data_IF_399404459636
#
_entry.id   IF_399404459636
#
_cell.length_a   1.000
_cell.length_b   1.000
_cell.length_c   1.000
_cell.angle_alpha   90.00
_cell.angle_beta   90.00
_cell.angle_gamma   90.00
#
_symmetry.space_group_name_H-M   'P 1'
#
loop_
_entity.id
_entity.type
_entity.pdbx_description
1 polymer ?
#
# COMPACT_ATOMS: atom_id res chain seq x y z
N UNK A 1 -7.05 8.35 18.47
CA UNK A 1 -5.16 8.62 19.94
C UNK A 1 -4.22 7.62 18.65
N UNK A 2 -3.38 8.40 18.49
CA UNK A 2 -2.14 8.59 17.35
C UNK A 2 -1.06 7.94 18.74
N UNK A 3 -0.67 6.45 17.90
CA UNK A 3 0.60 6.33 18.43
C UNK A 3 1.92 6.58 17.08
N UNK A 4 3.37 6.26 17.82
CA UNK A 4 3.99 6.33 16.55
C UNK A 4 4.81 4.76 16.79
N UNK A 5 4.77 4.76 15.06
CA UNK A 5 6.10 3.58 15.07
C UNK A 5 6.71 3.56 13.42
N UNK A 6 7.64 2.87 13.19
CA UNK A 6 8.81 2.91 12.43
C UNK A 6 8.15 2.36 11.39
N UNK A 7 8.50 3.16 9.67
CA UNK A 7 7.64 2.95 8.63
C UNK A 7 7.91 1.45 8.70
N UNK A 8 9.16 0.83 8.83
CA UNK A 8 8.93 -0.48 8.69
C UNK A 8 8.59 -2.00 9.30
N UNK A 9 7.82 -1.35 10.78
CA UNK A 9 6.74 -1.85 11.41
C UNK A 9 5.28 -2.05 10.69
N UNK A 10 5.24 -0.98 9.85
CA UNK A 10 3.86 -0.93 9.54
C UNK A 10 4.33 -1.98 7.93
N UNK A 11 5.37 -2.22 7.21
CA UNK A 11 5.42 -2.90 6.37
C UNK A 11 5.60 -4.31 6.87
N UNK A 12 6.18 -4.97 8.25
CA UNK A 12 6.10 -6.29 8.93
C UNK A 12 4.79 -6.69 9.35
N UNK A 13 4.28 -5.56 9.84
CA UNK A 13 2.99 -5.85 10.78
C UNK A 13 1.57 -5.76 9.02
N UNK A 14 1.94 -5.35 7.87
CA UNK A 14 0.85 -5.18 7.29
C UNK A 14 1.18 -6.41 6.43
N UNK A 15 2.47 -7.04 6.29
CA UNK A 15 2.68 -8.33 5.78
C UNK A 15 1.82 -9.54 6.88
N UNK A 16 1.97 -9.72 7.89
CA UNK A 16 1.99 -10.90 8.76
C UNK A 16 0.32 -10.34 8.94
N UNK A 17 -0.37 -9.40 9.04
CA UNK A 17 -1.15 -9.16 8.76
C UNK A 17 -2.60 -10.01 7.89
N UNK A 18 -2.01 -9.83 6.71
CA UNK A 18 -2.43 -9.84 5.06
C UNK A 18 -2.09 -11.61 4.98
N UNK A 19 -1.15 -12.38 5.25
CA UNK A 19 -0.98 -13.34 5.56
C UNK A 19 -2.19 -14.26 6.38
N UNK A 20 -2.04 -13.80 7.59
CA UNK A 20 -3.18 -14.39 8.46
C UNK A 20 -4.25 -14.51 7.57
N UNK A 21 -4.49 -13.56 6.85
CA UNK A 21 -5.60 -13.55 5.72
C UNK A 21 -5.82 -13.83 4.53
N UNK A 22 -5.22 -15.07 4.52
CA UNK A 22 -4.70 -16.31 3.18
C UNK A 22 -4.14 -15.76 1.71
N UNK A 23 -3.72 -14.44 1.93
CA UNK A 23 -2.58 -13.86 0.59
C UNK A 23 -1.29 -14.89 0.88
N UNK A 24 -1.25 -14.72 -0.37
CA UNK A 24 0.47 -15.67 0.05
C UNK A 24 1.25 -14.74 0.11
N UNK A 25 2.41 -15.27 -0.18
CA UNK A 25 4.09 -13.78 0.44
C UNK A 25 4.02 -12.81 -0.45
N UNK A 26 3.72 -13.22 -1.73
CA UNK A 26 4.46 -12.25 -2.60
C UNK A 26 3.22 -10.79 -2.54
N UNK A 27 1.94 -11.47 -2.73
CA UNK A 27 0.82 -10.70 -2.20
C UNK A 27 0.86 -9.66 -1.55
N UNK A 28 1.03 -10.61 0.15
CA UNK A 28 1.25 -9.98 1.26
C UNK A 28 2.36 -9.01 1.79
N UNK A 29 3.66 -8.93 0.65
CA UNK A 29 4.81 -8.00 0.60
C UNK A 29 4.78 -7.06 -0.62
N UNK A 30 3.42 -6.93 -1.19
CA UNK A 30 3.26 -6.41 -2.35
C UNK A 30 2.30 -5.35 -1.64
N UNK A 31 1.31 -5.84 -1.05
CA UNK A 31 0.11 -5.01 -0.57
C UNK A 31 0.69 -4.56 0.73
N UNK A 32 2.31 -4.54 1.49
CA UNK A 32 2.68 -4.55 2.49
C UNK A 32 3.39 -3.09 2.11
N UNK A 33 3.93 -3.02 1.01
CA UNK A 33 4.66 -2.22 0.20
C UNK A 33 3.93 -0.85 -0.30
N UNK A 34 2.55 -1.39 -0.70
CA UNK A 34 1.77 -0.49 -0.94
C UNK A 34 1.01 0.49 0.14
N UNK A 35 0.64 -0.36 0.85
CA UNK A 35 -0.29 0.16 2.20
C UNK A 35 0.83 1.10 2.82
N UNK A 36 2.01 0.73 3.37
CA UNK A 36 3.01 1.40 3.80
C UNK A 36 3.42 2.69 3.28
N UNK A 37 4.05 2.69 1.61
CA UNK A 37 4.24 3.64 1.11
C UNK A 37 2.90 4.68 1.07
N UNK A 38 1.37 4.77 0.89
CA UNK A 38 0.58 4.94 0.84
C UNK A 38 0.32 5.95 2.64
N UNK A 39 0.53 5.58 3.52
CA UNK A 39 0.51 5.71 4.99
C UNK A 39 1.71 6.88 5.39
N UNK A 40 2.88 6.36 4.61
CA UNK A 40 3.80 7.61 4.58
C UNK A 40 3.89 9.14 4.04
N UNK A 41 2.69 8.61 2.76
CA UNK A 41 3.18 10.17 1.58
C UNK A 41 0.91 10.76 1.18
N UNK A 42 0.53 9.92 1.81
CA UNK A 42 -0.97 10.35 1.81
C UNK A 42 -1.71 10.43 2.74
N UNK A 43 -1.48 9.22 3.88
CA UNK A 43 -2.57 8.50 4.77
C UNK A 43 -3.41 7.96 4.39
N UNK A 44 -4.09 7.32 5.51
CA UNK A 44 -5.41 6.48 4.97
C UNK A 44 -4.74 4.78 4.52
N UNK A 45 -3.88 4.72 4.69
CA UNK A 45 -3.02 3.22 3.92
C UNK A 45 -3.70 2.13 5.15
N UNK A 46 -3.61 2.86 6.54
CA UNK A 46 -3.92 1.25 7.22
C UNK A 46 -5.10 1.34 7.58
N UNK A 47 -6.28 2.56 7.52
CA UNK A 47 -7.69 2.23 7.32
C UNK A 47 -7.86 1.49 5.99
N UNK A 48 -7.31 1.88 4.63
CA UNK A 48 -7.58 0.91 3.27
C UNK A 48 -7.46 -0.60 3.98
N UNK A 49 -6.28 -0.96 4.36
CA UNK A 49 -5.80 -2.14 4.66
C UNK A 49 -7.47 -3.13 6.16
N UNK A 50 -7.68 -2.02 6.56
CA UNK A 50 -8.27 -2.78 7.54
C UNK A 50 -9.78 -2.79 6.51
N UNK A 51 -10.18 -1.83 6.39
CA UNK A 51 -11.60 -2.05 5.38
C UNK A 51 -11.19 -3.39 4.11
N UNK A 52 -10.49 -3.33 3.57
CA UNK A 52 -9.93 -4.68 2.71
C UNK A 52 -10.06 -5.90 3.19
N UNK A 53 -9.37 -5.98 4.17
CA UNK A 53 -9.72 -7.16 5.35
C UNK A 53 -10.79 -7.40 5.80
N UNK A 54 -11.77 -6.71 6.15
CA UNK A 54 -13.01 -6.78 6.59
C UNK A 54 -14.17 -6.86 5.45
N UNK A 55 -13.91 -6.72 4.34
CA UNK A 55 -14.60 -7.25 3.18
C UNK A 55 -13.98 -8.08 1.84
N UNK A 56 -12.94 -9.04 3.00
CA UNK A 56 -12.27 -10.10 2.32
C UNK A 56 -11.77 -9.97 1.01
N UNK A 57 -11.11 -8.80 0.35
CA UNK A 57 -10.71 -8.46 -0.55
C UNK A 57 -9.24 -8.00 -0.68
N UNK A 58 -8.46 -8.41 0.76
CA UNK A 58 -7.14 -8.32 0.39
C UNK A 58 -6.18 -8.42 -0.87
N UNK A 59 -6.22 -10.08 -1.35
CA UNK A 59 -5.82 -10.61 -2.64
C UNK A 59 -6.52 -10.13 -3.88
N UNK A 60 -7.44 -9.58 -3.88
CA UNK A 60 -7.99 -8.82 -5.26
C UNK A 60 -7.63 -7.85 -5.62
N UNK A 61 -7.20 -7.11 -4.36
CA UNK A 61 -6.54 -5.36 -4.24
C UNK A 61 -4.84 -5.38 -4.26
N UNK A 62 -4.15 -7.09 -3.95
CA UNK A 62 -2.98 -6.77 -3.77
C UNK A 62 -2.93 -6.88 -5.45
N UNK A 63 -3.62 -7.65 -6.21
CA UNK A 63 -3.57 -8.00 -7.57
C UNK A 63 -3.99 -6.68 -8.51
N UNK A 64 -4.53 -5.78 -8.24
CA UNK A 64 -4.54 -4.17 -8.32
C UNK A 64 -3.16 -3.74 -9.23
N UNK A 65 -2.12 -3.64 -8.26
CA UNK A 65 -0.83 -3.15 -9.18
C UNK A 65 -0.01 -4.18 -9.95
N UNK A 66 -0.30 -5.31 -10.11
CA UNK A 66 0.00 -5.97 -11.29
C UNK A 66 -0.56 -5.69 -12.88
N UNK A 67 -2.13 -5.78 -12.52
CA UNK A 67 -3.28 -5.08 -13.52
C UNK A 67 -2.42 -3.44 -14.21
N UNK A 68 -1.63 -2.90 -13.09
CA UNK A 68 -0.88 -1.45 -14.09
C UNK A 68 0.42 -1.98 -14.95
N UNK A 69 0.88 -2.40 -13.84
CA UNK A 69 2.28 -3.31 -14.69
C UNK A 69 1.51 -3.70 -16.16
N UNK A 70 0.75 -4.53 -16.02
CA UNK A 70 0.51 -5.07 -17.67
C UNK A 70 -0.19 -4.21 -18.47
N UNK A 71 -1.15 -3.15 -17.54
CA UNK A 71 -1.53 -1.61 -18.45
C UNK A 71 -0.29 -0.84 -19.23
N UNK A 72 0.53 -1.11 -18.00
CA UNK A 72 1.45 -0.23 -18.48
C UNK A 72 2.11 -0.64 -19.73
N UNK A 73 2.80 -2.42 -20.01
CA UNK A 73 3.25 -3.18 -21.28
C UNK A 73 2.91 -2.42 -22.51
N UNK A 74 0.86 -2.23 -22.42
CA UNK A 74 0.17 -1.93 -23.30
C UNK A 74 0.18 -0.58 -23.53
N UNK A 75 0.41 0.47 -22.63
CA UNK A 75 0.84 1.82 -22.90
C UNK A 75 2.06 2.33 -23.80
N UNK A 76 3.15 1.20 -23.71
CA UNK A 76 4.28 1.62 -24.33
C UNK A 76 4.66 0.58 -25.80
N UNK A 77 3.07 0.02 -25.91
CA UNK A 77 3.57 -0.10 -27.51
C UNK A 77 1.99 0.47 -27.96
N UNK A 78 1.38 1.28 -27.67
CA UNK A 78 -0.20 2.08 -28.16
C UNK A 78 0.02 3.39 -27.75
N UNK A 79 1.18 3.46 -26.83
CA UNK A 79 1.05 5.00 -26.28
C UNK A 79 0.26 5.83 -25.59
N UNK A 80 -0.99 5.28 -25.36
CA UNK A 80 -1.69 5.54 -24.28
C UNK A 80 -2.62 3.80 -24.01
N UNK A 81 -3.42 3.83 -22.73
CA UNK A 81 -4.22 2.49 -22.19
C UNK A 81 -5.14 3.35 -21.62
N UNK A 82 -6.46 2.47 -21.18
CA UNK A 82 -7.07 2.52 -20.14
C UNK A 82 -7.33 1.28 -19.06
N UNK A 83 -6.84 1.54 -18.10
CA UNK A 83 -7.01 0.28 -17.24
C UNK A 83 -7.81 0.07 -16.22
N UNK A 84 -8.97 -0.33 -16.11
CA UNK A 84 -10.44 -0.62 -15.75
C UNK A 84 -10.15 -1.57 -13.94
N UNK A 85 -10.66 -1.81 -12.98
CA UNK A 85 -11.04 -2.70 -11.93
C UNK A 85 -11.85 -2.82 -11.23
N UNK A 86 -12.34 -4.34 -10.74
CA UNK A 86 -13.02 -4.18 -10.75
C UNK A 86 -13.19 -5.78 -9.70
N UNK A 87 -13.02 -5.54 -8.13
CA UNK A 87 -13.70 -4.55 -7.63
C UNK A 87 -12.78 -3.01 -7.54
N UNK A 88 -13.24 -2.06 -7.76
CA UNK A 88 -11.75 -0.82 -7.38
C UNK A 88 -11.48 -1.12 -6.43
N UNK A 89 -9.71 -0.81 -6.29
CA UNK A 89 -8.82 -0.86 -5.11
C UNK A 89 -9.27 0.31 -5.07
N UNK A 90 -9.00 0.61 -3.19
CA UNK A 90 -8.95 1.87 -2.82
C UNK A 90 -7.31 2.24 -3.00
N UNK A 91 -6.66 3.49 -3.07
CA UNK A 91 -5.82 4.14 -3.49
C UNK A 91 -4.56 3.68 -3.20
N UNK A 92 -4.76 3.69 -1.87
CA UNK A 92 -3.35 2.49 -1.29
C UNK A 92 -2.98 0.98 -1.17
N UNK A 93 -3.96 0.62 -2.15
CA UNK A 93 -3.19 -0.21 -2.92
C UNK A 93 -2.59 -0.31 -3.92
N UNK A 94 -2.23 0.56 -4.79
CA UNK A 94 -1.71 1.03 -5.71
C UNK A 94 -0.77 2.25 -6.01
N UNK A 95 -0.59 3.00 -4.42
CA UNK A 95 -0.18 4.22 -4.36
C UNK A 95 1.21 4.34 -5.12
N UNK A 96 2.17 3.46 -4.71
CA UNK A 96 3.60 3.06 -4.72
C UNK A 96 3.82 2.85 -6.45
N UNK A 97 3.12 1.64 -6.75
CA UNK A 97 3.14 1.57 -7.77
C UNK A 97 2.55 2.63 -9.29
N UNK A 98 1.88 3.61 -8.71
CA UNK A 98 1.26 4.64 -9.69
C UNK A 98 3.01 5.96 -9.72
N UNK A 99 3.49 6.06 -8.48
CA UNK A 99 4.57 6.40 -8.15
C UNK A 99 6.06 5.85 -9.02
N UNK A 100 5.80 4.43 -9.17
CA UNK A 100 6.57 3.49 -9.85
C UNK A 100 6.21 4.48 -11.47
N UNK A 101 5.30 3.86 -11.72
CA UNK A 101 4.62 4.36 -13.51
C UNK A 101 5.11 5.76 -13.81
N UNK A 102 5.15 7.28 -12.78
CA UNK A 102 5.35 8.49 -13.08
C UNK A 102 6.88 8.83 -13.14
N UNK A 103 7.90 7.77 -12.40
CA UNK A 103 9.08 7.49 -12.57
C UNK A 103 9.70 6.92 -13.69
N UNK A 104 9.06 6.04 -14.56
CA UNK A 104 9.20 5.54 -15.66
C UNK A 104 8.87 6.02 -16.88
N UNK A 105 8.32 7.44 -16.61
CA UNK A 105 7.60 8.22 -17.60
C UNK A 105 6.06 8.01 -18.40
N UNK A 106 5.39 7.13 -17.40
CA UNK A 106 4.20 7.36 -18.08
C UNK A 106 3.17 7.92 -16.88
N UNK A 107 2.38 9.17 -17.23
CA UNK A 107 1.34 9.62 -16.88
C UNK A 107 0.09 9.01 -16.78
N UNK A 108 -0.80 9.06 -15.11
CA UNK A 108 -1.96 8.25 -15.22
C UNK A 108 -3.09 9.07 -14.91
N UNK A 109 -4.20 9.55 -15.34
CA UNK A 109 -5.58 10.22 -15.16
C UNK A 109 -6.23 9.44 -14.23
N UNK A 110 -6.78 9.90 -13.70
CA UNK A 110 -8.35 9.00 -13.08
C UNK A 110 -9.56 10.01 -13.54
N UNK A 111 -10.49 9.01 -13.73
CA UNK A 111 -11.77 9.65 -14.70
C UNK A 111 -12.65 10.93 -14.05
N UNK A 112 -12.14 11.11 -12.76
CA UNK A 112 -12.80 12.37 -12.21
C UNK A 112 -11.40 12.68 -11.35
N UNK A 113 -11.86 14.06 -11.28
CA UNK A 113 -10.46 14.79 -9.75
C UNK A 113 -9.09 14.34 -10.05
N UNK A 114 -8.59 14.63 -9.42
CA UNK A 114 -7.12 14.62 -9.40
C UNK A 114 -6.31 13.61 -7.90
N UNK A 115 -5.59 12.68 -8.62
CA UNK A 115 -5.02 12.26 -7.90
C UNK A 115 -4.43 12.50 -6.62
N UNK A 116 -4.33 13.87 -6.42
CA UNK A 116 -3.61 14.64 -5.42
C UNK A 116 -4.45 14.99 -4.57
N UNK A 117 -5.79 15.11 -4.80
CA UNK A 117 -6.82 15.23 -3.41
C UNK A 117 -7.51 13.80 -2.86
N UNK A 118 -6.80 12.83 -3.44
CA UNK A 118 -7.47 11.18 -3.06
C UNK A 118 -6.41 10.73 -1.48
N UNK A 119 -6.92 10.60 -0.52
CA UNK A 119 -6.41 9.79 0.35
C UNK A 119 -6.41 8.59 -0.02
N UNK A 120 -5.92 7.30 0.91
CA UNK A 120 -5.87 6.39 0.83
C UNK A 120 -7.08 5.27 0.58
N UNK A 121 -7.99 5.98 1.24
CA UNK A 121 -9.31 4.96 1.48
C UNK A 121 -9.94 5.39 -0.03
N UNK A 122 -9.57 6.13 -0.95
CA UNK A 122 -10.80 6.65 -1.93
C UNK A 122 -10.24 5.29 -3.04
N UNK A 123 -11.39 4.96 -3.87
CA UNK A 123 -11.37 4.28 -4.60
C UNK A 123 -11.18 4.47 -6.31
N UNK A 124 -10.09 4.04 -6.49
CA UNK A 124 -10.14 3.93 -7.66
C UNK A 124 -10.39 2.90 -9.22
N UNK A 125 -11.68 3.48 -10.10
CA UNK A 125 -11.94 2.89 -10.29
C UNK A 125 -11.68 1.86 -11.85
N UNK A 126 -10.67 3.11 -12.56
CA UNK A 126 -9.92 3.21 -13.74
C UNK A 126 -8.77 4.10 -13.84
N UNK A 127 -8.17 4.44 -14.51
CA UNK A 127 -7.28 5.15 -15.14
C UNK A 127 -6.86 5.03 -16.85
N UNK A 128 -6.43 6.46 -16.95
CA UNK A 128 -6.40 6.52 -18.41
C UNK A 128 -4.57 6.39 -17.74
N UNK A 129 -3.56 5.75 -18.56
CA UNK A 129 -2.65 5.70 -18.75
C UNK A 129 -1.55 6.51 -20.03
N UNK A 130 -0.97 7.18 -20.25
CA UNK A 130 -0.03 7.72 -21.50
C UNK A 130 1.25 8.09 -21.29
N UNK A 131 2.50 7.69 -22.03
CA UNK A 131 3.39 7.44 -22.51
C UNK A 131 3.64 8.65 -22.83
N UNK A 132 4.33 9.74 -22.31
CA UNK A 132 4.94 11.10 -22.45
C UNK A 132 6.28 11.66 -22.64
N UNK A 133 7.05 10.54 -22.37
CA UNK A 133 8.01 10.53 -21.38
C UNK A 133 8.59 11.17 -20.25
N UNK A 134 9.59 10.87 -19.53
CA UNK A 134 9.59 11.09 -18.01
C UNK A 134 9.38 12.59 -17.66
N UNK A 135 8.45 13.09 -16.92
CA UNK A 135 7.63 13.94 -16.36
C UNK A 135 8.72 14.69 -16.19
N UNK A 136 9.35 16.50 -16.12
CA UNK A 136 10.40 16.60 -15.32
C UNK A 136 9.88 16.55 -13.97
N UNK A 137 10.50 16.16 -12.81
CA UNK A 137 10.55 16.06 -11.77
C UNK A 137 10.20 17.15 -10.90
N UNK A 138 9.14 17.69 -10.82
CA UNK A 138 8.67 18.78 -9.98
C UNK A 138 10.15 18.53 -8.23
N UNK A 139 11.00 19.84 -8.07
CA UNK A 139 11.18 19.32 -7.07
C UNK A 139 10.56 20.49 -6.20
N UNK A 140 9.54 20.10 -5.82
CA UNK A 140 8.40 20.99 -5.09
C UNK A 140 7.57 19.90 -3.93
N UNK A 141 8.53 20.16 -3.02
CA UNK A 141 7.79 20.23 -1.24
C UNK A 141 7.39 18.69 -0.71
N UNK A 142 7.21 17.94 -1.73
CA UNK A 142 6.79 16.69 -0.79
C UNK A 142 8.32 15.65 -0.56
N UNK A 143 9.19 15.93 -0.49
CA UNK A 143 10.72 15.02 -0.10
C UNK A 143 10.77 15.01 1.38
N UNK A 144 10.50 15.99 2.31
CA UNK A 144 10.26 16.75 3.55
C UNK A 144 9.85 15.51 4.40
N UNK A 145 8.48 15.41 3.79
CA UNK A 145 7.63 14.41 4.91
C UNK A 145 7.90 12.98 5.38
N UNK A 146 8.23 12.29 3.61
CA UNK A 146 8.92 10.78 4.30
C UNK A 146 10.17 10.74 4.60
N UNK A 147 11.46 11.67 4.60
CA UNK A 147 12.63 11.50 5.46
C UNK A 147 12.26 11.90 6.92
N UNK A 148 11.04 12.87 7.52
CA UNK A 148 10.68 13.11 8.77
C UNK A 148 10.01 12.01 9.40
N UNK A 149 9.52 11.06 8.66
CA UNK A 149 8.94 9.94 9.12
C UNK A 149 9.90 8.88 9.05
N UNK A 150 10.60 8.43 8.90
CA UNK A 150 11.90 7.66 8.55
C UNK A 150 12.80 7.91 9.73
N UNK A 151 12.97 9.29 10.16
CA UNK A 151 14.23 9.37 11.97
C UNK A 151 12.79 9.52 12.67
N UNK A 152 11.74 10.37 12.50
CA UNK A 152 11.32 10.23 13.80
C UNK A 152 9.76 9.28 14.50
N UNK A 153 9.12 8.65 12.94
CA UNK A 153 8.29 7.61 13.23
C UNK A 153 7.38 8.40 12.12
N UNK A 154 6.38 7.33 11.99
CA UNK A 154 4.88 7.60 11.49
C UNK A 154 4.08 7.50 12.68
N UNK A 155 3.23 8.92 12.90
CA UNK A 155 1.99 8.79 13.72
C UNK A 155 0.50 7.88 13.03
N UNK A 156 0.28 7.03 13.70
CA UNK A 156 -0.83 5.99 12.86
C UNK A 156 -1.67 6.04 14.02
N UNK A 157 -3.23 5.68 13.80
CA UNK A 157 -4.42 5.45 14.80
C UNK A 157 -3.69 4.49 15.77
N UNK A 158 -3.72 4.51 16.36
CA UNK A 158 -3.88 3.63 17.87
C UNK A 158 -4.98 2.13 17.43
N UNK A 159 -6.14 2.52 17.25
CA UNK A 159 -6.72 1.48 17.08
C UNK A 159 -6.66 1.22 15.95
N UNK A 160 -6.64 1.26 14.53
CA UNK A 160 -6.48 0.93 13.49
C UNK A 160 -5.30 -0.55 13.67
N UNK A 161 -4.24 0.67 14.72
CA UNK A 161 -2.71 -0.59 14.48
C UNK A 161 -3.42 -1.50 15.77
N UNK A 162 -4.07 -1.51 16.58
CA UNK A 162 -4.46 -2.40 17.07
C UNK A 162 -5.45 -3.42 16.40
N UNK A 163 -6.24 -3.37 15.41
CA UNK A 163 -6.77 -4.39 14.57
C UNK A 163 -5.94 -4.71 13.80
N UNK A 164 -4.61 -4.09 13.23
CA UNK A 164 -3.86 -4.93 12.54
C UNK A 164 -2.81 -5.93 13.25
N UNK A 165 -2.46 -5.80 14.60
CA UNK A 165 -1.63 -5.97 15.60
C UNK A 165 -2.67 -7.47 15.47
N UNK A 166 -3.85 -7.37 15.99
CA UNK A 166 -4.67 -8.29 16.32
C UNK A 166 -4.92 -9.70 14.95
N UNK A 167 -4.63 -9.24 13.96
CA UNK A 167 -4.59 -9.58 12.61
C UNK A 167 -3.58 -10.25 12.58
N UNK A 168 -2.48 -9.43 12.77
CA UNK A 168 -1.39 -10.36 12.92
C UNK A 168 -0.95 -11.28 13.53
N UNK A 169 -1.29 -11.56 14.69
CA UNK A 169 -0.99 -12.47 16.18
C UNK A 169 -1.49 -14.17 15.37
N UNK A 170 -2.37 -14.04 14.54
CA UNK A 170 -2.36 -15.11 13.73
C UNK A 170 -1.27 -15.82 12.68
N UNK A 171 -0.43 -14.78 12.42
CA UNK A 171 0.30 -15.42 11.79
C UNK A 171 1.41 -16.57 11.82
N UNK A 172 1.67 -17.58 11.85
CA UNK A 172 2.43 -18.66 12.20
C UNK A 172 4.08 -18.16 12.67
N UNK A 173 4.40 -18.28 13.89
CA UNK A 173 5.94 -17.84 14.37
C UNK A 173 6.09 -19.14 14.66
N UNK A 174 7.76 -19.53 14.48
CA UNK A 174 8.70 -20.92 15.19
C UNK A 174 7.82 -21.28 15.97
N UNK A 175 7.51 -22.53 15.98
CA UNK A 175 7.67 -22.86 17.67
C UNK A 175 8.63 -22.87 19.00
N UNK A 176 9.91 -22.20 18.00
CA UNK A 176 10.67 -22.01 18.69
C UNK A 176 10.67 -21.05 19.60
N UNK A 177 10.65 -20.25 19.38
CA UNK A 177 10.06 -18.65 19.56
C UNK A 177 8.92 -18.64 20.78
N UNK A 178 7.68 -19.44 20.28
CA UNK A 178 6.43 -20.08 21.40
C UNK A 178 6.91 -20.46 22.59
N UNK A 179 7.56 -21.73 22.27
CA UNK A 179 8.26 -22.11 23.50
C UNK A 179 9.56 -21.14 24.48
N UNK A 180 10.28 -20.33 23.73
CA UNK A 180 10.95 -19.32 24.36
C UNK A 180 10.14 -18.46 25.31
N UNK A 181 9.60 -17.96 24.64
CA UNK A 181 8.24 -17.17 25.52
C UNK A 181 7.58 -17.70 26.64
N UNK A 182 7.25 -19.03 26.58
CA UNK A 182 6.16 -19.78 27.41
C UNK A 182 7.52 -20.32 28.41
N UNK A 183 8.87 -20.21 28.52
CA UNK A 183 9.61 -20.85 29.33
C UNK A 183 9.68 -19.21 30.81
N UNK A 184 9.54 -19.69 31.82
CA UNK A 184 9.65 -18.38 33.11
C UNK A 184 11.15 -18.02 32.70
N UNK A 185 11.34 -16.88 33.08
CA UNK A 185 13.05 -16.45 33.07
C UNK A 185 13.01 -16.98 34.58
N UNK A 186 14.36 -16.84 34.71
CA UNK A 186 15.37 -17.40 36.12
C UNK A 186 15.08 -16.40 37.29
#
# INVERSE_FOLDING_TARGET
>A
MTITVAPREVVDQVHRASRSHGCDADLADRLAAEIAFCEVHRGGGLAAWVTLADADLLEEAAHASFHLAAAEVVAHSSGRTTVGFDPPPPLAAIARSLRDLERRGVRYTPPVGTIADLTGTDLVPSLDLVVDGPAPVPHDRTEDQPTTAYHDGLPVDRSLWERLAAAAAGFPVSEAVLDAALKPAP
#
